data_IF_418812501726
#
_entry.id   IF_418812501726
#
_cell.length_a   1.000
_cell.length_b   1.000
_cell.length_c   1.000
_cell.angle_alpha   90.00
_cell.angle_beta   90.00
_cell.angle_gamma   90.00
#
_symmetry.space_group_name_H-M   'P 1'
#
loop_
_entity.id
_entity.type
_entity.pdbx_description
1 polymer ?
#
# COMPACT_ATOMS: atom_id res chain seq x y z
N UNK A 1 -2.21 -21.94 22.81
CA UNK A 1 -3.18 -22.83 22.60
C UNK A 1 -3.77 -22.55 21.30
N UNK A 2 -4.24 -23.44 19.98
CA UNK A 2 -4.53 -22.95 18.70
C UNK A 2 -5.78 -22.92 18.98
N UNK A 3 -6.64 -22.20 19.34
CA UNK A 3 -8.31 -21.83 19.43
C UNK A 3 -8.58 -21.95 17.76
N UNK A 4 -9.33 -23.04 17.11
CA UNK A 4 -9.66 -23.02 16.00
C UNK A 4 -10.30 -22.83 15.58
N UNK A 5 -10.62 -21.85 14.75
CA UNK A 5 -11.88 -20.47 14.49
C UNK A 5 -13.36 -21.20 14.11
N UNK A 6 -14.25 -20.82 14.78
CA UNK A 6 -15.48 -21.03 14.07
C UNK A 6 -16.27 -20.56 12.77
N UNK A 7 -16.94 -21.42 12.49
CA UNK A 7 -16.92 -21.20 10.54
C UNK A 7 -17.90 -19.91 10.94
N UNK A 8 -18.48 -19.23 11.30
CA UNK A 8 -18.61 -17.87 11.57
C UNK A 8 -17.29 -16.71 11.42
N UNK A 9 -16.21 -16.98 12.47
CA UNK A 9 -15.09 -16.11 12.35
C UNK A 9 -14.51 -16.29 10.78
N UNK A 10 -14.16 -17.39 10.55
CA UNK A 10 -13.69 -17.99 9.40
C UNK A 10 -14.25 -17.52 8.13
N UNK A 11 -15.19 -16.81 7.95
CA UNK A 11 -16.67 -16.16 6.63
C UNK A 11 -16.23 -14.61 7.39
N UNK A 12 -16.18 -14.42 8.55
CA UNK A 12 -15.95 -12.98 8.31
C UNK A 12 -14.66 -12.37 8.35
N UNK A 13 -13.42 -13.53 8.79
CA UNK A 13 -11.87 -12.77 7.94
C UNK A 13 -11.71 -13.14 6.60
N UNK A 14 -12.50 -14.19 5.65
CA UNK A 14 -12.47 -14.17 4.58
C UNK A 14 -12.97 -12.77 3.92
N UNK A 15 -14.31 -12.23 4.58
CA UNK A 15 -14.88 -11.05 3.80
C UNK A 15 -14.14 -9.87 3.95
N UNK A 16 -13.39 -9.71 5.43
CA UNK A 16 -12.29 -8.77 5.40
C UNK A 16 -11.54 -8.72 4.63
N UNK A 17 -11.03 -9.64 4.25
CA UNK A 17 -9.28 -9.99 3.60
C UNK A 17 -9.93 -9.71 1.88
N UNK A 18 -11.02 -9.98 1.63
CA UNK A 18 -11.75 -9.51 -0.09
C UNK A 18 -12.02 -7.83 -0.11
N UNK A 19 -12.50 -7.67 1.07
CA UNK A 19 -12.18 -5.84 1.15
C UNK A 19 -11.47 -5.50 1.11
N UNK A 20 -10.41 -6.32 1.88
CA UNK A 20 -8.98 -5.34 1.77
C UNK A 20 -8.46 -5.12 0.58
N UNK A 21 -8.80 -6.52 0.29
CA UNK A 21 -7.73 -6.73 -1.56
C UNK A 21 -8.39 -5.93 -2.63
N UNK A 22 -10.09 -5.65 -2.55
CA UNK A 22 -10.71 -4.51 -3.53
C UNK A 22 -9.41 -2.93 -3.06
N UNK A 23 -9.64 -2.98 -1.53
CA UNK A 23 -9.58 -1.22 -1.51
C UNK A 23 -7.87 -1.23 -1.78
N UNK A 24 -6.87 -2.33 -1.66
CA UNK A 24 -5.48 -2.09 -1.79
C UNK A 24 -5.69 -2.12 -3.23
N UNK A 25 -6.63 -2.60 -4.18
CA UNK A 25 -6.00 -2.38 -5.67
C UNK A 25 -5.94 -0.98 -5.60
N UNK A 26 -7.06 0.41 -5.32
CA UNK A 26 -7.09 1.63 -5.62
C UNK A 26 -5.60 1.88 -4.71
N UNK A 27 -5.38 1.01 -3.74
CA UNK A 27 -3.63 1.92 -3.38
C UNK A 27 -2.74 2.03 -3.90
N UNK A 28 -2.55 0.87 -4.53
CA UNK A 28 -1.22 0.00 -5.64
C UNK A 28 -1.93 0.98 -7.04
N UNK A 29 -2.55 1.64 -7.11
CA UNK A 29 -2.63 1.96 -8.99
C UNK A 29 -2.33 3.06 -8.37
N UNK A 30 -2.82 4.16 -6.95
CA UNK A 30 -2.51 5.76 -7.33
C UNK A 30 -1.15 5.78 -6.72
N UNK A 31 -0.30 4.50 -5.75
CA UNK A 31 0.84 4.92 -4.91
C UNK A 31 2.05 4.36 -4.85
N UNK A 32 1.65 3.54 -6.23
CA UNK A 32 2.88 2.65 -6.62
C UNK A 32 3.65 2.87 -8.13
N UNK A 33 4.38 2.82 -8.21
CA UNK A 33 5.48 2.92 -9.40
C UNK A 33 4.80 4.41 -10.73
N UNK A 34 4.61 4.35 -11.40
CA UNK A 34 4.54 5.37 -12.32
C UNK A 34 3.50 6.72 -11.82
N UNK A 35 2.73 6.28 -10.96
CA UNK A 35 1.38 7.37 -10.39
C UNK A 35 1.97 8.39 -9.42
N UNK A 36 3.42 7.66 -8.83
CA UNK A 36 3.58 8.24 -7.41
C UNK A 36 4.92 9.63 -8.14
N UNK A 37 6.04 8.57 -9.05
CA UNK A 37 6.62 9.14 -9.73
C UNK A 37 5.96 10.29 -10.83
N UNK A 38 5.09 10.28 -11.28
CA UNK A 38 4.66 11.74 -11.81
C UNK A 38 3.88 12.58 -10.86
N UNK A 39 3.25 12.15 -9.93
CA UNK A 39 3.14 12.87 -8.80
C UNK A 39 4.11 13.99 -7.97
N UNK A 40 5.59 12.74 -7.80
CA UNK A 40 6.78 13.97 -7.46
C UNK A 40 7.12 14.97 -8.64
N UNK A 41 6.97 14.53 -9.77
CA UNK A 41 7.26 15.21 -10.91
C UNK A 41 6.34 16.63 -11.03
N UNK A 42 5.48 16.68 -11.06
CA UNK A 42 4.67 17.49 -10.68
C UNK A 42 4.46 18.45 -9.34
N UNK A 43 4.88 18.05 -8.87
CA UNK A 43 5.37 18.54 -7.20
C UNK A 43 6.67 19.64 -7.30
N UNK A 44 7.56 19.14 -8.68
CA UNK A 44 8.56 19.92 -8.84
C UNK A 44 9.69 19.34 -7.96
N UNK A 45 9.89 17.97 -7.76
CA UNK A 45 10.68 17.38 -7.17
C UNK A 45 12.07 16.88 -8.00
N UNK A 46 13.11 16.70 -7.58
CA UNK A 46 14.28 17.03 -9.08
C UNK A 46 14.40 15.37 -9.26
N UNK A 47 14.99 15.47 -10.58
CA UNK A 47 15.13 13.64 -10.97
C UNK A 47 16.15 13.01 -10.08
N UNK A 48 17.26 13.53 -9.24
CA UNK A 48 17.67 12.86 -8.30
C UNK A 48 17.18 12.31 -7.48
N UNK A 49 16.05 13.30 -6.84
CA UNK A 49 15.18 12.62 -5.45
C UNK A 49 14.18 11.43 -6.57
N UNK A 50 14.19 11.72 -7.76
CA UNK A 50 13.04 11.10 -8.52
C UNK A 50 13.50 9.39 -8.70
N UNK A 51 14.47 9.45 -8.83
CA UNK A 51 15.60 8.29 -8.98
C UNK A 51 15.53 7.77 -7.63
N UNK A 52 16.01 7.91 -6.77
CA UNK A 52 15.56 7.53 -5.29
C UNK A 52 13.98 6.97 -4.64
N UNK A 53 13.13 7.90 -5.34
CA UNK A 53 11.75 7.36 -5.12
C UNK A 53 11.30 5.77 -5.58
N UNK A 54 12.22 5.91 -6.70
CA UNK A 54 11.79 4.53 -7.47
C UNK A 54 12.47 3.44 -7.15
N UNK A 55 13.83 3.95 -6.40
CA UNK A 55 14.46 2.66 -5.79
C UNK A 55 13.47 1.80 -4.10
N UNK A 56 12.81 2.79 -3.51
CA UNK A 56 12.06 2.53 -2.34
C UNK A 56 11.81 0.89 -2.29
N UNK A 57 10.80 0.85 -3.23
CA UNK A 57 9.93 -0.68 -3.48
C UNK A 57 11.26 -1.83 -3.03
N UNK A 58 12.77 -1.79 -3.61
CA UNK A 58 13.76 -2.64 -3.34
C UNK A 58 14.50 -1.99 -2.52
N UNK A 59 14.85 -0.84 -1.52
CA UNK A 59 15.60 -0.76 -0.50
C UNK A 59 14.53 -1.31 0.73
N UNK A 60 13.30 -1.03 0.80
CA UNK A 60 12.47 -1.52 2.10
C UNK A 60 12.53 -2.65 2.39
N UNK A 61 13.07 -3.72 1.12
CA UNK A 61 12.67 -4.87 1.12
C UNK A 61 13.48 -5.69 2.33
N UNK A 62 14.13 -5.55 3.06
CA UNK A 62 15.22 -5.58 4.06
C UNK A 62 14.46 -5.09 5.89
N UNK A 63 13.06 -4.44 5.47
CA UNK A 63 12.36 -4.46 6.61
C UNK A 63 11.88 -5.82 7.00
N UNK A 64 11.55 -6.63 5.67
CA UNK A 64 11.30 -8.00 5.97
C UNK A 64 10.95 -8.64 6.96
N UNK A 65 12.56 -8.54 7.85
CA UNK A 65 13.91 -8.88 8.69
C UNK A 65 12.33 -8.66 9.86
N UNK A 66 12.53 -7.17 9.77
CA UNK A 66 11.87 -6.61 11.47
C UNK A 66 9.92 -6.75 11.36
N UNK A 67 9.62 -7.11 10.17
CA UNK A 67 8.13 -7.65 10.17
C UNK A 67 8.25 -9.19 10.67
N UNK A 68 8.74 -9.87 10.25
CA UNK A 68 9.26 -11.57 11.13
C UNK A 68 9.70 -11.63 12.58
N UNK A 69 10.49 -10.06 12.89
CA UNK A 69 10.98 -9.50 14.21
C UNK A 69 9.46 -9.86 15.05
N UNK A 70 8.47 -9.15 14.30
CA UNK A 70 7.49 -8.30 15.10
C UNK A 70 6.51 -9.48 14.88
N UNK A 71 6.24 -10.17 14.58
CA UNK A 71 5.03 -11.64 14.42
C UNK A 71 5.76 -12.40 15.15
N UNK A 72 6.82 -12.52 15.72
CA UNK A 72 7.43 -12.96 16.49
C UNK A 72 7.16 -12.72 18.52
N UNK A 73 6.97 -11.70 18.31
CA UNK A 73 6.59 -10.59 19.10
C UNK A 73 5.02 -10.69 19.24
N UNK A 74 4.60 -9.83 18.70
CA UNK A 74 3.32 -9.39 19.09
C UNK A 74 1.82 -9.88 18.28
N UNK A 75 2.46 -11.16 17.02
CA UNK A 75 1.70 -11.96 16.12
C UNK A 75 1.59 -11.44 14.96
N UNK A 76 1.16 -11.69 14.21
CA UNK A 76 0.92 -12.01 12.37
C UNK A 76 -0.43 -10.60 12.33
N UNK A 77 -1.35 -10.76 13.51
CA UNK A 77 -2.74 -9.89 12.65
C UNK A 77 -1.85 -8.49 13.34
N UNK A 78 -1.02 -8.47 14.72
CA UNK A 78 -0.97 -6.95 15.03
C UNK A 78 -0.09 -6.33 13.81
N UNK A 79 1.19 -7.45 13.70
CA UNK A 79 1.98 -6.72 12.50
C UNK A 79 1.47 -6.40 11.31
N UNK A 80 0.65 -7.40 10.73
CA UNK A 80 -0.25 -6.75 9.89
C UNK A 80 -1.03 -5.84 10.06
N UNK A 81 -2.07 -5.34 10.71
CA UNK A 81 -2.63 -4.04 11.22
C UNK A 81 -1.72 -2.82 11.30
N UNK A 82 -0.72 -3.32 12.14
CA UNK A 82 0.66 -1.56 12.14
C UNK A 82 1.03 -1.60 10.98
N UNK A 83 1.75 -2.44 10.28
CA UNK A 83 2.04 -2.11 8.62
C UNK A 83 1.03 -1.12 7.96
N UNK A 84 -0.17 -2.13 7.55
CA UNK A 84 -1.11 -0.95 6.80
C UNK A 84 -1.53 0.18 7.48
N UNK A 85 -1.81 0.23 9.01
CA UNK A 85 -1.84 1.65 9.37
C UNK A 85 -1.15 2.33 9.18
N UNK A 86 0.29 2.25 9.40
CA UNK A 86 1.59 3.10 9.47
C UNK A 86 1.98 3.49 7.73
N UNK A 87 1.80 2.18 7.14
CA UNK A 87 1.47 2.97 5.56
C UNK A 87 0.58 3.68 5.03
N UNK A 88 -0.79 3.77 5.73
CA UNK A 88 -1.88 4.97 5.27
C UNK A 88 -1.81 5.80 6.05
N UNK A 89 -0.73 6.24 7.00
CA UNK A 89 -0.64 7.28 7.48
C UNK A 89 0.67 8.14 6.77
N UNK A 90 1.54 7.08 6.34
CA UNK A 90 2.99 7.48 5.40
C UNK A 90 2.16 8.44 4.05
N UNK A 91 0.98 7.63 3.33
CA UNK A 91 0.42 7.71 2.37
C UNK A 91 -0.38 9.42 2.24
N UNK A 92 -1.09 9.34 3.88
CA UNK A 92 -1.69 10.93 4.17
C UNK A 92 -0.40 11.64 4.10
N UNK A 93 0.97 11.46 4.43
CA UNK A 93 1.68 13.15 4.27
C UNK A 93 1.94 13.51 2.84
N UNK A 94 1.56 12.70 2.26
CA UNK A 94 1.97 13.05 0.81
C UNK A 94 0.75 14.01 -0.27
N UNK A 95 -0.84 13.83 0.38
CA UNK A 95 -1.26 14.58 0.64
C UNK A 95 -0.87 16.31 1.00
N UNK A 96 0.02 16.41 1.61
CA UNK A 96 0.21 17.73 2.24
C UNK A 96 1.18 18.50 1.18
N UNK A 97 1.84 17.90 0.27
CA UNK A 97 3.29 18.42 -0.63
C UNK A 97 2.67 19.77 -1.46
N UNK A 98 1.49 19.17 -1.96
CA UNK A 98 1.08 20.30 -2.67
C UNK A 98 0.55 21.79 -1.85
N UNK A 99 0.16 21.45 -0.86
CA UNK A 99 -0.15 22.69 0.31
C UNK A 99 1.01 23.58 0.93
N UNK A 100 2.08 23.11 0.37
CA UNK A 100 3.86 23.80 0.91
C UNK A 100 3.33 24.98 0.02
N UNK A 101 3.23 26.19 0.86
CA UNK A 101 3.46 27.77 -0.02
C UNK A 101 4.75 27.59 -0.98
N UNK A 102 4.51 28.42 -1.69
CA UNK A 102 5.57 28.81 -2.89
C UNK A 102 6.50 29.54 -2.30
N UNK A 103 6.90 30.05 -1.69
CA UNK A 103 7.71 30.68 -0.88
C UNK A 103 8.72 30.03 0.17
N UNK A 104 8.16 28.58 0.31
CA UNK A 104 8.55 27.50 1.40
C UNK A 104 10.28 27.07 0.48
N UNK A 105 11.62 26.85 1.27
CA UNK A 105 12.03 26.27 0.09
C UNK A 105 11.53 24.80 -0.24
N UNK A 106 12.02 24.50 -1.49
CA UNK A 106 11.45 23.11 -2.42
C UNK A 106 11.98 21.81 -1.92
N UNK A 107 12.89 21.93 -0.82
CA UNK A 107 13.35 21.09 -0.24
C UNK A 107 12.14 20.11 0.45
N UNK A 108 11.26 21.10 1.34
CA UNK A 108 10.42 20.53 1.95
C UNK A 108 9.22 20.03 1.58
N UNK A 109 8.96 20.42 -0.18
CA UNK A 109 7.97 19.75 -0.37
C UNK A 109 8.62 18.22 -1.09
N UNK A 110 9.82 18.38 -1.68
CA UNK A 110 10.59 17.02 -1.84
C UNK A 110 10.97 16.13 -0.54
N UNK A 111 11.01 16.42 0.30
CA UNK A 111 11.71 16.26 1.96
C UNK A 111 9.97 15.27 2.61
N UNK A 112 8.38 16.11 1.95
CA UNK A 112 7.81 15.59 2.50
C UNK A 112 7.02 14.28 1.00
N UNK A 113 7.71 14.37 -0.04
CA UNK A 113 7.19 13.11 -0.64
C UNK A 113 8.17 12.19 -0.61
N UNK A 114 9.53 12.48 -0.79
CA UNK A 114 10.43 11.32 0.35
C UNK A 114 9.80 10.35 0.96
N UNK A 115 9.49 10.98 2.47
CA UNK A 115 9.33 10.57 3.31
C UNK A 115 7.89 10.19 3.27
N UNK A 116 7.10 10.35 2.79
CA UNK A 116 5.51 9.84 2.98
C UNK A 116 5.98 8.07 1.57
N UNK A 117 6.69 8.97 1.01
CA UNK A 117 6.67 7.43 -0.25
C UNK A 117 7.59 6.07 0.37
N UNK A 118 8.86 6.75 0.81
CA UNK A 118 9.53 5.82 1.90
C UNK A 118 8.63 4.88 2.71
N UNK A 119 7.60 5.68 3.69
CA UNK A 119 7.22 5.05 4.81
C UNK A 119 6.43 4.36 4.25
N UNK A 120 5.53 4.81 3.14
CA UNK A 120 4.39 3.90 2.56
C UNK A 120 5.07 2.36 2.10
N UNK A 121 6.40 2.70 1.44
CA UNK A 121 6.79 0.92 1.59
C UNK A 121 7.71 0.51 2.01
N UNK A 122 7.97 1.04 3.35
CA UNK A 122 8.61 0.75 4.05
C UNK A 122 7.90 0.04 5.20
N UNK A 123 6.54 0.16 5.76
CA UNK A 123 4.92 -0.04 6.96
C UNK A 123 4.52 -0.99 5.46
N UNK A 124 4.66 -1.26 4.66
CA UNK A 124 4.11 -2.35 3.28
C UNK A 124 4.51 -3.28 3.41
N UNK A 125 6.28 -3.37 3.08
CA UNK A 125 7.29 -4.68 3.33
C UNK A 125 7.20 -4.97 4.96
N UNK A 126 6.71 -4.70 6.38
CA UNK A 126 6.31 -4.70 7.30
C UNK A 126 5.36 -5.54 7.34
N UNK A 127 4.30 -4.67 6.97
CA UNK A 127 2.85 -5.48 6.93
C UNK A 127 2.72 -6.74 6.15
N UNK A 128 3.13 -6.92 4.69
CA UNK A 128 3.20 -8.10 4.03
C UNK A 128 3.59 -9.42 4.68
N UNK A 129 4.78 -9.33 5.10
CA UNK A 129 5.04 -10.81 5.80
C UNK A 129 3.92 -11.15 7.25
N UNK A 130 3.16 -10.49 7.77
CA UNK A 130 1.90 -11.13 8.42
C UNK A 130 0.80 -11.69 7.57
N UNK A 131 0.53 -11.24 6.24
CA UNK A 131 -0.08 -11.87 5.02
C UNK A 131 -0.65 -13.42 5.08
N UNK A 132 0.87 -14.13 4.95
CA UNK A 132 0.88 -15.86 5.04
C UNK A 132 0.20 -16.08 5.95
N UNK A 133 0.90 -16.00 6.96
CA UNK A 133 0.45 -16.80 8.14
C UNK A 133 -1.51 -16.25 8.31
N UNK A 134 -1.74 -15.05 8.18
CA UNK A 134 -3.88 -14.94 8.15
C UNK A 134 -4.07 -15.78 7.50
N UNK A 135 -3.24 -15.88 6.39
CA UNK A 135 -4.05 -16.64 5.24
C UNK A 135 -4.46 -17.91 5.08
N UNK A 136 -3.50 -18.43 6.09
CA UNK A 136 -3.24 -20.02 6.36
C UNK A 136 -4.32 -20.59 8.01
N UNK A 137 -4.41 -19.33 9.17
CA UNK A 137 -5.82 -19.58 9.67
C UNK A 137 -7.20 -19.18 9.07
N UNK A 138 -7.47 -18.66 7.75
CA UNK A 138 -8.63 -18.50 7.46
C UNK A 138 -9.16 -19.13 6.05
N UNK A 139 -7.96 -19.95 5.53
CA UNK A 139 -8.09 -20.89 4.63
C UNK A 139 -7.84 -22.20 4.77
N UNK A 140 -9.08 -23.31 4.36
CA UNK A 140 -8.18 -24.89 4.38
C UNK A 140 -6.79 -24.73 3.26
N UNK A 141 -6.31 -25.86 3.24
CA UNK A 141 -5.31 -26.21 2.30
C UNK A 141 -5.67 -26.72 0.97
N UNK A 142 -6.66 -27.07 0.63
CA UNK A 142 -7.16 -27.03 -0.38
C UNK A 142 -8.07 -26.27 -0.90
N UNK A 143 -8.93 -24.82 -0.13
CA UNK A 143 -9.07 -23.64 -0.94
C UNK A 143 -8.75 -22.01 -1.06
N UNK A 144 -6.86 -22.50 -0.38
CA UNK A 144 -6.29 -21.79 -0.60
C UNK A 144 -5.46 -21.38 -1.53
N UNK A 145 -5.02 -22.04 -2.80
CA UNK A 145 -4.95 -21.17 -4.06
C UNK A 145 -6.08 -20.71 -4.80
N UNK A 146 -7.54 -21.13 -5.00
CA UNK A 146 -8.49 -20.47 -5.10
C UNK A 146 -9.31 -19.42 -4.60
N UNK A 147 -9.03 -19.00 -3.03
CA UNK A 147 -9.16 -17.81 -2.44
C UNK A 147 -8.17 -16.54 -2.77
N UNK A 148 -6.90 -17.43 -2.99
CA UNK A 148 -5.61 -15.93 -3.50
C UNK A 148 -5.89 -15.68 -4.78
N UNK A 149 -6.11 -16.61 -5.65
CA UNK A 149 -6.41 -16.14 -6.65
C UNK A 149 -7.68 -15.24 -7.11
N UNK A 150 -8.62 -15.30 -5.77
CA UNK A 150 -9.59 -14.48 -6.24
C UNK A 150 -9.57 -13.61 -5.60
N UNK A 151 -8.95 -12.94 -4.67
CA UNK A 151 -8.41 -11.94 -3.89
C UNK A 151 -7.15 -11.46 -4.61
N UNK A 152 -6.54 -11.79 -6.01
CA UNK A 152 -5.37 -11.35 -6.66
C UNK A 152 -6.44 -10.66 -8.07
N UNK A 153 -6.99 -11.23 -8.32
CA UNK A 153 -8.10 -10.88 -9.47
C UNK A 153 -9.16 -9.09 -8.83
N UNK A 154 -9.32 -9.78 -8.04
CA UNK A 154 -10.09 -8.16 -6.81
C UNK A 154 -9.17 -7.22 -6.70
N UNK A 155 -8.03 -7.18 -6.34
CA UNK A 155 -6.83 -6.30 -6.67
C UNK A 155 -6.55 -5.71 -7.85
N UNK A 156 -6.08 -6.43 -9.23
CA UNK A 156 -6.43 -6.06 -10.13
C UNK A 156 -7.13 -5.33 -10.75
N UNK A 157 -8.27 -5.81 -10.67
CA UNK A 157 -9.69 -5.43 -11.19
C UNK A 157 -10.19 -3.98 -10.95
N UNK A 158 -9.72 -3.52 -9.69
CA UNK A 158 -9.84 -1.91 -8.81
C UNK A 158 -8.61 -1.33 -9.14
N UNK A 159 -7.76 -1.96 -9.46
CA UNK A 159 -6.64 -1.65 -9.93
C UNK A 159 -6.57 -0.78 -11.15
N UNK A 160 -7.07 -1.57 -11.87
CA UNK A 160 -7.56 -1.19 -13.67
C UNK A 160 -8.44 -0.21 -13.32
N UNK A 161 -9.40 -0.48 -12.96
CA UNK A 161 -10.94 0.47 -13.22
C UNK A 161 -9.90 1.65 -12.30
N UNK A 162 -9.76 1.73 -11.18
CA UNK A 162 -8.82 3.10 -10.45
C UNK A 162 -7.97 3.92 -11.36
N UNK A 163 -7.38 3.50 -12.53
CA UNK A 163 -6.57 3.97 -13.20
C UNK A 163 -7.38 4.35 -14.03
N UNK A 164 -8.30 3.73 -15.35
CA UNK A 164 -9.59 3.95 -15.89
C UNK A 164 -10.00 5.22 -15.62
N UNK A 165 -10.39 5.62 -14.09
CA UNK A 165 -11.41 6.49 -13.49
C UNK A 165 -10.25 8.15 -13.32
N UNK A 166 -8.48 7.72 -13.06
CA UNK A 166 -8.28 8.68 -13.18
C UNK A 166 -7.78 9.32 -14.60
N UNK A 167 -7.68 8.32 -15.19
CA UNK A 167 -7.50 8.74 -16.90
C UNK A 167 -8.49 9.32 -17.04
N UNK A 168 -9.95 9.13 -17.30
CA UNK A 168 -10.98 10.20 -17.46
C UNK A 168 -11.62 11.65 -16.84
N UNK A 169 -10.77 10.79 -15.32
CA UNK A 169 -10.70 12.65 -14.80
C UNK A 169 -9.49 13.97 -14.99
N UNK A 170 -8.31 13.12 -15.61
CA UNK A 170 -7.03 14.03 -15.87
C UNK A 170 -7.44 14.51 -17.47
N UNK A 171 -8.10 14.04 -18.09
CA UNK A 171 -8.54 13.92 -19.92
C UNK A 171 -9.63 15.58 -19.36
N UNK A 172 -10.60 14.79 -19.09
CA UNK A 172 -11.99 16.46 -18.38
C UNK A 172 -11.29 17.16 -17.64
N UNK A 173 -10.26 16.94 -16.64
CA UNK A 173 -9.69 18.44 -16.24
C UNK A 173 -8.62 18.78 -17.50
N UNK A 174 -7.84 18.41 -18.04
CA UNK A 174 -7.16 19.08 -19.65
C UNK A 174 -8.47 19.66 -20.40
N UNK A 175 -9.09 19.29 -20.63
CA UNK A 175 -10.67 19.98 -21.57
C UNK A 175 -11.01 21.15 -21.12
N UNK A 176 -10.88 21.54 -19.82
CA UNK A 176 -11.10 22.41 -18.98
C UNK A 176 -10.29 23.75 -19.06
N UNK A 177 -9.18 24.06 -19.42
CA UNK A 177 -8.10 24.52 -19.29
C UNK A 177 -7.73 24.82 -20.78
#
# INVERSE_FOLDING_TARGET
ENRRLSPEELRYGQRLIRTFAALNGVSVALLLDSMLILYAIQNGVGDSAVAVLASFVHLTMPLVVVGKMMIARVGAARTWGFGWLFRSVSAGLLVLAPFVPPEMPQILRTSIVLLGAFGFAAFRAIGLVGNSPLLGEITTDGARGSFLSGNFVRTTATQLLTLVVVIVLLRNAAATW
#
